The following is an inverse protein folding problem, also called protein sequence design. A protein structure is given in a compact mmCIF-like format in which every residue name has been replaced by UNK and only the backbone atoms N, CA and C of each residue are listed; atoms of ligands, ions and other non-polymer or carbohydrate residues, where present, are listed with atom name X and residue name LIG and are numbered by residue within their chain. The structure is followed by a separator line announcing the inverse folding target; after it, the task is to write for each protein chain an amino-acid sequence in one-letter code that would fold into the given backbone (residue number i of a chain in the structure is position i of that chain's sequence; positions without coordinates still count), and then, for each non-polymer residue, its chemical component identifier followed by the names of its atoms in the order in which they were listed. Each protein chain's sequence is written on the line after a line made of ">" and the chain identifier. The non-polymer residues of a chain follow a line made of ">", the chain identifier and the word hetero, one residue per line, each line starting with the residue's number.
data_IF_261941839646
#
_entry.id   IF_261941839646
#
_cell.length_a   1.000
_cell.length_b   1.000
_cell.length_c   1.000
_cell.angle_alpha   90.00
_cell.angle_beta   90.00
_cell.angle_gamma   90.00
#
_symmetry.space_group_name_H-M   'P 1'
#
loop_
_entity.id
_entity.type
_entity.pdbx_description
1 polymer ?
#
# COMPACT_ATOMS: atom_id res chain seq x y z
N UNK A 1 -30.92 35.99 1.68
CA UNK A 1 -29.15 35.58 0.91
C UNK A 1 -29.13 34.15 1.85
N UNK A 2 -29.84 33.03 1.32
CA UNK A 2 -28.92 31.37 1.12
C UNK A 2 -29.10 30.62 0.16
N UNK A 3 -28.31 30.33 -0.68
CA UNK A 3 -28.32 30.05 -2.09
C UNK A 3 -28.25 28.25 -1.26
N UNK A 4 -29.30 27.33 -1.08
CA UNK A 4 -29.58 25.68 -0.84
C UNK A 4 -28.80 24.98 -2.22
N UNK A 5 -27.66 24.39 -2.07
CA UNK A 5 -27.00 23.65 -3.17
C UNK A 5 -28.05 22.53 -3.27
N UNK A 6 -28.48 22.13 -4.39
CA UNK A 6 -29.18 21.07 -4.90
C UNK A 6 -28.36 20.21 -5.47
N UNK A 7 -28.19 18.92 -4.85
CA UNK A 7 -27.61 17.98 -5.36
C UNK A 7 -28.39 16.88 -6.59
N UNK A 8 -29.04 17.96 -7.13
CA UNK A 8 -30.28 16.62 -7.92
C UNK A 8 -29.98 16.16 -8.95
N UNK A 9 -28.71 15.47 -8.86
CA UNK A 9 -27.84 15.47 -10.24
C UNK A 9 -27.11 14.20 -10.32
N UNK A 10 -26.58 14.07 -9.55
CA UNK A 10 -25.81 12.62 -9.64
C UNK A 10 -26.77 10.97 -8.62
N UNK A 11 -27.86 10.39 -9.68
CA UNK A 11 -28.15 9.35 -9.63
C UNK A 11 -26.76 8.00 -9.56
N UNK A 12 -26.00 8.51 -8.51
CA UNK A 12 -25.30 6.79 -8.78
C UNK A 12 -25.93 5.82 -8.67
N UNK A 13 -26.58 5.38 -9.90
CA UNK A 13 -27.73 3.74 -9.32
C UNK A 13 -26.87 2.57 -9.67
N UNK A 14 -25.44 2.62 -9.17
CA UNK A 14 -24.51 1.58 -9.12
C UNK A 14 -23.81 2.25 -8.35
N UNK A 15 -23.59 1.60 -7.30
CA UNK A 15 -22.89 1.95 -6.15
C UNK A 15 -21.72 0.19 -6.52
N UNK A 16 -20.68 0.37 -6.87
CA UNK A 16 -19.82 -0.55 -6.87
C UNK A 16 -19.62 -1.93 -5.96
N UNK A 17 -19.75 -2.56 -6.11
CA UNK A 17 -19.79 -4.24 -5.05
C UNK A 17 -19.21 -3.89 -4.10
N UNK A 18 -18.36 -3.39 -3.95
CA UNK A 18 -17.07 -3.30 -2.58
C UNK A 18 -17.22 -2.09 -1.60
N UNK A 19 -18.27 -1.07 -2.02
CA UNK A 19 -18.84 -0.11 -1.16
C UNK A 19 -20.32 -0.52 -0.62
N UNK A 20 -21.05 -1.63 -1.03
CA UNK A 20 -21.73 -2.36 -0.82
C UNK A 20 -21.71 -3.29 0.16
N UNK A 21 -20.28 -3.97 0.29
CA UNK A 21 -20.02 -5.44 0.81
C UNK A 21 -18.55 -5.23 2.03
N UNK A 22 -18.70 -4.88 3.00
CA UNK A 22 -17.44 -4.43 3.81
C UNK A 22 -16.06 -5.63 3.29
N UNK A 23 -17.37 -7.21 3.42
CA UNK A 23 -16.47 -8.34 3.19
C UNK A 23 -15.65 -8.37 1.92
N UNK A 24 -16.08 -8.05 0.84
CA UNK A 24 -15.24 -7.62 -0.18
C UNK A 24 -14.32 -6.72 -0.61
N UNK A 25 -13.95 -6.28 0.75
CA UNK A 25 -12.46 -6.32 0.94
C UNK A 25 -11.18 -7.03 1.03
N UNK A 26 -11.91 -8.40 1.08
CA UNK A 26 -11.05 -9.41 0.76
C UNK A 26 -11.06 -10.36 0.14
N UNK A 27 -11.91 -9.67 -1.24
CA UNK A 27 -12.04 -10.34 -2.58
C UNK A 27 -10.83 -9.68 -2.89
N UNK A 28 -9.97 -11.30 -4.11
CA UNK A 28 -9.16 -10.45 -4.73
C UNK A 28 -9.77 -10.15 -5.73
N UNK A 29 -9.18 -8.47 -6.54
CA UNK A 29 -9.72 -7.84 -7.47
C UNK A 29 -8.35 -8.39 -8.43
N UNK A 30 -9.20 -9.39 -9.09
CA UNK A 30 -7.57 -9.73 -10.18
C UNK A 30 -7.74 -8.41 -11.23
N UNK A 31 -7.65 -7.41 -10.95
CA UNK A 31 -6.84 -5.81 -11.72
C UNK A 31 -5.52 -6.18 -12.31
N UNK A 32 -5.61 -5.52 -13.01
CA UNK A 32 -4.16 -5.17 -13.92
C UNK A 32 -3.31 -4.25 -13.04
N UNK A 33 -1.65 -4.59 -12.24
CA UNK A 33 -1.28 -4.57 -11.98
C UNK A 33 -0.34 -3.58 -12.82
N UNK A 34 0.05 -2.00 -12.73
CA UNK A 34 1.04 -1.80 -13.59
C UNK A 34 2.43 -0.99 -12.85
N UNK A 35 3.72 -1.93 -14.01
CA UNK A 35 4.70 -1.69 -13.09
C UNK A 35 5.34 -0.35 -13.69
N UNK A 36 6.28 0.46 -13.04
CA UNK A 36 6.91 1.72 -13.22
C UNK A 36 8.29 1.40 -13.01
N UNK A 37 9.28 1.48 -14.05
CA UNK A 37 10.78 1.27 -13.73
C UNK A 37 11.36 2.46 -14.64
N UNK A 38 11.67 3.85 -13.69
CA UNK A 38 11.78 4.82 -14.53
C UNK A 38 10.91 5.50 -15.24
N UNK A 39 10.85 5.59 -16.42
CA UNK A 39 9.64 5.89 -17.71
C UNK A 39 9.03 4.59 -18.09
N UNK A 40 9.64 3.50 -17.74
CA UNK A 40 9.20 2.23 -18.80
C UNK A 40 7.63 1.20 -17.96
N UNK A 41 7.00 1.83 -18.47
CA UNK A 41 5.14 0.92 -17.76
C UNK A 41 5.72 -0.23 -18.20
N UNK A 42 5.36 -1.73 -17.38
CA UNK A 42 4.98 -2.87 -18.19
C UNK A 42 3.54 -3.47 -17.18
N UNK A 43 3.11 -4.34 -17.49
CA UNK A 43 1.43 -4.99 -17.13
C UNK A 43 2.19 -6.17 -16.17
N UNK A 44 2.02 -6.18 -15.01
CA UNK A 44 2.03 -7.75 -14.35
C UNK A 44 0.56 -8.34 -14.30
N UNK A 45 0.70 -9.25 -14.67
CA UNK A 45 -0.26 -10.19 -15.05
C UNK A 45 -0.49 -10.90 -14.39
N UNK A 46 0.87 -11.49 -13.35
CA UNK A 46 0.93 -12.31 -12.21
C UNK A 46 2.35 -12.34 -11.55
N UNK A 47 2.56 -13.40 -10.69
CA UNK A 47 3.04 -13.45 -9.91
C UNK A 47 5.10 -13.63 -9.89
N UNK A 48 4.84 -14.59 -11.54
CA UNK A 48 6.23 -14.58 -11.84
C UNK A 48 6.24 -13.51 -13.37
N UNK A 49 5.76 -12.58 -13.66
CA UNK A 49 6.13 -11.12 -14.41
C UNK A 49 6.25 -10.42 -13.17
N UNK A 50 5.75 -10.25 -11.63
CA UNK A 50 6.36 -9.41 -10.90
C UNK A 50 7.68 -9.66 -10.38
N UNK A 51 8.07 -10.96 -10.17
CA UNK A 51 9.37 -11.87 -9.97
C UNK A 51 10.40 -11.36 -10.95
N UNK A 52 10.19 -11.05 -12.38
CA UNK A 52 11.11 -10.72 -13.40
C UNK A 52 11.28 -9.31 -13.15
N UNK A 53 10.26 -8.55 -13.04
CA UNK A 53 10.79 -6.98 -12.64
C UNK A 53 11.81 -7.01 -11.09
N UNK A 54 10.77 -7.75 -9.84
CA UNK A 54 12.02 -7.32 -8.40
C UNK A 54 13.06 -7.91 -8.93
N UNK A 55 13.67 -9.09 -9.64
CA UNK A 55 15.16 -9.00 -9.51
C UNK A 55 15.62 -8.07 -10.64
N UNK A 56 15.44 -7.41 -11.32
CA UNK A 56 15.97 -6.36 -11.68
C UNK A 56 15.77 -5.06 -11.47
N UNK A 57 15.04 -4.99 -10.10
CA UNK A 57 14.72 -3.56 -10.09
C UNK A 57 16.12 -2.25 -9.59
N UNK A 58 16.38 -1.36 -10.26
CA UNK A 58 17.28 -0.61 -10.22
C UNK A 58 17.45 0.30 -8.52
N UNK A 59 18.46 0.74 -8.35
CA UNK A 59 18.36 1.46 -7.02
C UNK A 59 17.53 2.74 -7.19
N UNK A 60 16.88 3.03 -8.52
CA UNK A 60 15.76 3.81 -8.14
C UNK A 60 14.50 3.69 -7.71
N UNK A 61 14.31 2.26 -7.68
CA UNK A 61 13.20 1.56 -6.95
C UNK A 61 12.27 1.13 -8.08
N UNK A 62 11.32 0.56 -8.10
CA UNK A 62 9.88 0.43 -8.65
C UNK A 62 8.53 0.97 -8.13
N UNK A 63 7.59 1.66 -8.95
CA UNK A 63 6.22 1.60 -8.63
C UNK A 63 5.05 0.80 -8.99
N UNK A 64 4.57 0.22 -8.23
CA UNK A 64 3.37 -0.47 -8.97
C UNK A 64 2.47 0.23 -8.45
N UNK A 65 1.43 0.51 -9.40
CA UNK A 65 0.03 0.68 -9.69
C UNK A 65 -1.05 0.12 -9.83
N UNK A 66 -2.48 0.06 -8.91
CA UNK A 66 -3.40 -0.18 -9.58
C UNK A 66 -4.21 0.14 -10.68
N UNK A 67 -4.71 -0.79 -10.91
CA UNK A 67 -5.51 -0.85 -12.29
C UNK A 67 -6.29 0.99 -12.72
N UNK A 68 -7.22 1.42 -11.11
CA UNK A 68 -7.92 2.67 -11.14
C UNK A 68 -6.64 3.86 -11.46
N UNK A 69 -5.29 3.28 -10.97
CA UNK A 69 -4.13 4.80 -10.98
C UNK A 69 -4.39 4.98 -9.77
N UNK A 70 -5.09 5.02 -8.87
CA UNK A 70 -5.06 5.48 -7.67
C UNK A 70 -4.30 5.37 -6.23
N UNK A 71 -4.42 4.46 -6.63
CA UNK A 71 -2.97 3.25 -5.23
C UNK A 71 -1.78 2.80 -5.85
N UNK A 72 -0.54 3.26 -5.08
CA UNK A 72 0.96 2.80 -5.79
C UNK A 72 1.06 2.05 -4.29
N UNK A 73 2.11 1.24 -5.08
CA UNK A 73 3.23 0.87 -3.75
C UNK A 73 4.36 0.95 -4.31
N UNK A 74 5.33 1.82 -3.79
CA UNK A 74 6.83 1.94 -4.38
C UNK A 74 7.86 0.98 -3.61
N UNK A 75 8.36 0.26 -4.62
CA UNK A 75 9.23 -0.49 -3.29
C UNK A 75 10.64 -0.49 -4.00
N UNK A 76 11.87 -0.34 -2.87
CA UNK A 76 13.08 0.07 -3.07
C UNK A 76 13.36 -1.08 -2.90
N UNK A 77 14.78 -1.58 -3.77
CA UNK A 77 15.60 -3.09 -3.37
C UNK A 77 17.04 -2.38 -3.73
N UNK A 78 17.75 -2.00 -3.06
CA UNK A 78 19.08 -1.45 -3.34
C UNK A 78 20.14 -2.08 -1.72
N UNK A 79 21.26 -2.66 -2.44
CA UNK A 79 22.77 -2.29 -1.13
C UNK A 79 22.50 -3.30 -0.04
N UNK A 80 21.91 -4.39 0.38
CA UNK A 80 20.95 -4.81 1.56
C UNK A 80 19.90 -3.62 2.81
N UNK A 81 19.22 -2.42 1.79
CA UNK A 81 18.38 -1.95 2.13
C UNK A 81 17.40 -2.51 1.53
N UNK A 82 15.87 -2.70 1.90
CA UNK A 82 15.01 -2.44 0.77
C UNK A 82 14.08 -1.46 1.68
N UNK A 83 12.78 -0.56 1.17
CA UNK A 83 12.12 0.18 1.86
C UNK A 83 10.99 -0.18 1.18
N UNK A 84 9.82 0.65 1.41
CA UNK A 84 7.91 0.72 1.05
C UNK A 84 7.79 2.07 1.26
N UNK A 85 6.89 2.35 0.45
CA UNK A 85 6.31 3.46 0.38
C UNK A 85 4.87 3.19 -0.10
N UNK A 86 3.66 3.72 0.35
CA UNK A 86 2.07 3.01 0.01
C UNK A 86 1.52 4.69 -0.21
N UNK A 87 1.03 4.90 -1.54
CA UNK A 87 0.12 6.05 -1.62
C UNK A 87 -1.27 5.80 -2.09
N UNK A 88 -2.33 6.53 -1.26
CA UNK A 88 -3.36 6.73 -2.43
C UNK A 88 -3.76 8.28 -2.65
N UNK A 89 -5.28 8.46 -2.52
CA UNK A 89 -5.88 9.67 -2.89
C UNK A 89 -5.75 10.80 -1.84
N UNK A 90 -5.62 10.05 -0.24
CA UNK A 90 -5.64 11.23 0.33
C UNK A 90 -4.30 10.70 1.43
N UNK A 91 -3.21 9.62 1.38
CA UNK A 91 -2.77 9.43 2.06
C UNK A 91 -1.21 9.11 1.74
N UNK A 92 -0.19 9.20 1.91
CA UNK A 92 1.51 8.74 1.75
C UNK A 92 1.74 8.27 3.36
N UNK A 93 2.63 7.09 3.26
CA UNK A 93 2.92 6.12 4.12
C UNK A 93 4.66 5.23 3.88
N UNK A 94 5.29 5.21 4.90
CA UNK A 94 5.82 4.58 4.98
C UNK A 94 6.44 3.27 6.03
N UNK A 95 6.50 2.25 4.69
CA UNK A 95 6.86 1.09 5.40
C UNK A 95 7.69 1.07 6.68
N UNK A 96 7.72 0.48 7.55
CA UNK A 96 8.23 0.20 9.08
C UNK A 96 8.34 -1.20 9.69
N UNK A 97 9.42 -1.65 9.29
CA UNK A 97 9.57 -3.09 9.76
C UNK A 97 8.28 -4.44 9.52
N UNK A 98 8.89 -5.25 10.06
CA UNK A 98 7.70 -6.30 10.44
C UNK A 98 6.02 -5.82 11.32
N UNK A 99 5.03 -6.12 11.05
CA UNK A 99 4.22 -6.62 12.07
C UNK A 99 4.38 -7.37 13.23
N UNK A 100 4.63 -7.27 14.37
CA UNK A 100 4.38 -7.90 15.99
C UNK A 100 3.54 -8.94 15.94
N UNK A 101 4.35 -10.02 16.38
CA UNK A 101 3.35 -10.93 16.87
C UNK A 101 1.67 -10.44 17.66
N UNK A 102 0.94 -10.51 17.05
CA UNK A 102 -0.57 -10.49 17.68
C UNK A 102 -0.65 -8.84 17.61
N UNK A 103 -0.33 -7.84 16.80
CA UNK A 103 -0.46 -6.57 16.32
C UNK A 103 -1.24 -7.01 15.23
N UNK A 104 -3.02 -5.93 15.59
CA UNK A 104 -4.10 -5.94 14.55
C UNK A 104 -3.35 -5.46 13.01
N UNK A 105 -3.78 -6.25 12.16
CA UNK A 105 -2.97 -6.01 10.95
C UNK A 105 -3.80 -4.61 10.07
N UNK A 106 -3.08 -4.15 9.50
CA UNK A 106 -3.20 -2.36 8.57
C UNK A 106 -3.28 -1.88 9.31
N UNK A 107 -2.94 -1.72 10.38
CA UNK A 107 -3.09 -0.20 11.65
C UNK A 107 -1.72 0.57 11.03
N UNK A 108 -1.83 2.40 11.15
CA UNK A 108 -1.08 3.03 11.06
C UNK A 108 -0.24 3.15 12.32
N UNK A 109 0.95 4.20 12.57
CA UNK A 109 1.37 4.56 13.44
C UNK A 109 -0.02 5.59 14.13
N UNK A 110 -0.27 6.38 13.15
CA UNK A 110 -1.48 7.17 13.37
C UNK A 110 -2.90 6.45 13.89
N UNK A 111 -3.20 6.07 13.80
CA UNK A 111 -4.55 4.85 13.87
C UNK A 111 -4.22 4.57 15.76
N UNK A 112 -3.06 4.21 16.22
CA UNK A 112 -2.38 4.06 17.62
C UNK A 112 -2.43 5.25 17.52
N UNK A 113 -3.41 6.11 18.03
CA UNK A 113 -3.44 7.57 18.64
C UNK A 113 -2.66 7.34 20.23
N UNK A 114 -1.74 6.78 20.35
CA UNK A 114 -1.24 6.39 21.27
C UNK A 114 -0.22 5.05 20.91
N UNK A 115 0.27 5.35 19.72
CA UNK A 115 2.13 4.40 19.18
C UNK A 115 3.11 4.10 20.15
N UNK A 116 2.98 5.46 20.62
CA UNK A 116 4.51 5.64 21.69
C UNK A 116 4.07 4.37 23.07
N UNK A 117 2.96 4.31 23.74
CA UNK A 117 2.44 3.88 24.51
C UNK A 117 1.68 2.51 24.47
N UNK A 118 1.31 2.18 23.07
CA UNK A 118 1.24 0.67 22.50
C UNK A 118 2.14 -0.20 22.73
N UNK A 119 2.21 -1.50 23.07
CA UNK A 119 3.53 -2.24 23.35
C UNK A 119 3.92 -3.31 21.85
N UNK A 120 3.23 -2.78 20.97
CA UNK A 120 2.74 -3.07 19.57
C UNK A 120 3.90 -1.68 19.08
N UNK A 121 3.70 -1.05 19.43
CA UNK A 121 4.73 -0.17 18.61
C UNK A 121 5.97 0.59 19.20
N UNK A 122 7.06 1.11 18.67
CA UNK A 122 8.12 1.80 18.76
C UNK A 122 7.95 3.12 19.15
N UNK A 123 8.56 3.70 20.37
CA UNK A 123 8.70 4.80 20.83
C UNK A 123 9.14 5.54 20.00
N UNK A 124 8.65 6.84 20.20
CA UNK A 124 8.72 8.03 19.51
C UNK A 124 10.64 8.37 19.08
N UNK A 125 11.21 8.67 18.48
CA UNK A 125 12.69 8.50 17.90
C UNK A 125 13.69 7.03 17.87
N UNK A 126 12.59 6.02 17.99
CA UNK A 126 13.43 4.85 17.89
C UNK A 126 13.76 4.57 15.96
N UNK A 127 14.70 4.24 15.67
CA UNK A 127 15.19 3.83 14.23
C UNK A 127 14.20 3.35 13.10
N UNK A 128 14.42 3.36 12.05
CA UNK A 128 13.56 2.55 11.40
C UNK A 128 13.20 1.53 11.60
N UNK A 129 12.86 0.43 11.86
CA UNK A 129 13.13 -1.22 11.64
C UNK A 129 12.84 -1.45 10.46
N UNK A 130 14.13 -1.97 9.84
CA UNK A 130 14.76 -2.22 8.41
C UNK A 130 13.54 -3.26 7.85
N UNK A 131 13.20 -3.22 6.58
CA UNK A 131 12.41 -3.75 5.98
C UNK A 131 13.39 -4.50 5.15
N UNK A 132 13.15 -6.09 5.21
CA UNK A 132 13.94 -7.04 4.45
C UNK A 132 13.56 -7.22 3.03
N UNK A 133 14.28 -7.46 2.26
CA UNK A 133 13.63 -7.83 0.39
C UNK A 133 12.89 -8.55 0.68
N UNK A 134 12.85 -9.69 1.60
CA UNK A 134 11.96 -10.77 1.34
C UNK A 134 10.83 -10.32 1.81
N UNK A 135 10.29 -9.19 2.89
CA UNK A 135 9.34 -8.39 3.29
C UNK A 135 8.83 -7.40 1.96
N UNK A 136 9.37 -6.58 1.29
CA UNK A 136 9.05 -5.73 0.57
C UNK A 136 8.53 -6.51 -0.77
N UNK A 137 9.54 -7.83 -0.95
CA UNK A 137 8.59 -8.69 -1.88
C UNK A 137 6.94 -9.46 -1.75
N UNK A 138 7.28 -9.85 -0.66
CA UNK A 138 5.83 -9.99 -0.22
C UNK A 138 5.21 -8.74 0.23
N UNK A 139 4.85 -7.90 0.15
CA UNK A 139 4.03 -6.66 0.16
C UNK A 139 3.70 -6.18 -1.33
N UNK A 140 4.81 -6.65 -2.26
CA UNK A 140 4.41 -6.39 -3.49
C UNK A 140 3.54 -7.60 -4.46
N UNK A 141 3.86 -8.84 -3.83
CA UNK A 141 2.47 -9.59 -4.07
C UNK A 141 1.17 -9.54 -3.40
N UNK A 142 1.42 -9.22 -2.09
CA UNK A 142 0.41 -8.83 -1.35
C UNK A 142 -0.98 -7.62 -2.29
N UNK A 143 -0.11 -6.68 -2.38
CA UNK A 143 -0.58 -5.60 -3.63
C UNK A 143 -1.07 -6.04 -5.06
N UNK A 144 -0.45 -6.82 -5.37
CA UNK A 144 -0.67 -7.23 -6.70
C UNK A 144 -1.92 -8.58 -6.91
N UNK A 145 -2.49 -8.77 -5.33
CA UNK A 145 -3.59 -10.00 -5.24
C UNK A 145 -4.49 -8.96 -4.91
N UNK A 146 -4.47 -7.34 -4.18
CA UNK A 146 -5.04 -6.69 -3.61
C UNK A 146 -5.43 -5.87 -3.89
N UNK A 147 -4.78 -4.92 -4.48
CA UNK A 147 -4.61 -3.61 -5.33
C UNK A 147 -5.18 -2.94 -3.72
N UNK A 148 -4.29 -3.25 -2.38
CA UNK A 148 -4.49 -2.70 -1.23
C UNK A 148 -3.30 -2.42 -0.57
N UNK A 149 -3.11 -1.46 0.55
CA UNK A 149 -2.19 -1.37 1.20
C UNK A 149 -1.95 -3.02 1.81
N UNK A 150 -0.68 -3.08 1.29
CA UNK A 150 -0.13 -4.41 2.14
C UNK A 150 0.11 -4.60 3.89
N UNK A 151 -0.51 -5.81 4.10
CA UNK A 151 -0.48 -5.91 5.61
C UNK A 151 0.67 -6.65 6.37
N UNK A 152 1.73 -7.22 5.90
CA UNK A 152 3.31 -7.93 6.03
C UNK A 152 3.54 -6.97 6.88
N UNK A 153 4.09 -5.29 6.84
CA UNK A 153 4.56 -4.64 7.29
C UNK A 153 3.71 -3.28 7.95
N UNK A 154 4.15 -2.61 9.01
CA UNK A 154 3.84 -1.97 9.67
C UNK A 154 3.94 -0.54 8.62
N UNK A 155 3.03 0.08 9.40
CA UNK A 155 2.90 1.84 8.00
C UNK A 155 2.88 2.74 9.17
N UNK A 156 3.28 3.63 8.83
CA UNK A 156 3.84 5.29 9.40
C UNK A 156 3.63 6.40 8.82
N UNK A 157 2.68 7.48 8.82
CA UNK A 157 2.43 8.39 8.32
C UNK A 157 3.84 9.33 8.61
N UNK A 158 4.25 10.22 6.45
CA UNK A 158 4.81 10.36 6.34
C UNK A 158 4.57 12.15 6.82
N UNK A 159 5.91 12.47 7.44
CA UNK A 159 5.32 13.84 7.93
C UNK A 159 5.75 14.97 7.51
#
# INVERSE_FOLDING_TARGET
>A
MTAGWSLAGNQLTVLPEWLRNPTARDQPVNASVQAWVGDTCTTVAGAADLDAILDRVPSSGLSLISEDGVRSLHITLAGGQSGLVWEDEDEMMLGWGPVPPGAPLGLTAGDAEYAYSDPWFTAEGADPFEITEGQARQAGYEFLRTGRRPTNVQWVDKP
#
